data_IF_406713838013
#
_entry.id   IF_406713838013
#
_cell.length_a   1.000
_cell.length_b   1.000
_cell.length_c   1.000
_cell.angle_alpha   90.00
_cell.angle_beta   90.00
_cell.angle_gamma   90.00
#
_symmetry.space_group_name_H-M   'P 1'
#
loop_
_entity.id
_entity.type
_entity.pdbx_description
1 polymer ?
#
# COMPACT_ATOMS: atom_id res chain seq x y z
N UNK A 1 18.02 -20.71 -86.71
CA UNK A 1 17.09 -19.78 -85.50
C UNK A 1 16.99 -20.33 -84.43
N UNK A 2 17.54 -19.70 -83.46
CA UNK A 2 18.15 -19.87 -82.48
C UNK A 2 17.05 -19.06 -81.62
N UNK A 3 16.16 -19.82 -80.21
CA UNK A 3 14.94 -19.01 -79.84
C UNK A 3 15.92 -18.88 -78.46
N UNK A 4 16.07 -17.49 -78.26
CA UNK A 4 16.88 -17.02 -76.97
C UNK A 4 15.24 -16.81 -75.91
N UNK A 5 15.37 -18.02 -75.06
CA UNK A 5 14.65 -17.66 -73.85
C UNK A 5 14.71 -16.72 -72.55
N UNK A 6 14.10 -15.84 -72.58
CA UNK A 6 14.65 -15.21 -71.04
C UNK A 6 13.79 -15.33 -70.17
N UNK A 7 15.20 -15.81 -69.29
CA UNK A 7 14.62 -16.01 -67.43
C UNK A 7 14.32 -15.12 -66.72
N UNK A 8 12.98 -14.97 -66.29
CA UNK A 8 13.09 -13.75 -65.75
C UNK A 8 12.78 -14.60 -63.99
N UNK A 9 13.96 -13.93 -63.33
CA UNK A 9 13.99 -14.33 -62.11
C UNK A 9 13.24 -13.03 -61.41
N UNK A 10 11.87 -13.75 -60.49
CA UNK A 10 10.84 -12.82 -59.27
C UNK A 10 11.66 -13.10 -58.84
N UNK A 11 12.15 -11.82 -58.18
CA UNK A 11 12.83 -11.76 -56.42
C UNK A 11 11.60 -11.94 -55.59
N UNK A 12 11.20 -12.46 -54.64
CA UNK A 12 10.08 -12.50 -53.71
C UNK A 12 11.10 -12.24 -52.54
N UNK A 13 10.44 -11.05 -52.31
CA UNK A 13 11.00 -9.84 -50.72
C UNK A 13 9.85 -10.48 -49.60
N UNK A 14 10.75 -11.62 -48.98
CA UNK A 14 9.65 -12.11 -47.93
C UNK A 14 9.71 -10.88 -46.49
N UNK A 15 8.69 -10.15 -46.94
CA UNK A 15 9.18 -9.52 -45.50
C UNK A 15 8.69 -9.96 -44.11
N UNK A 16 10.03 -10.27 -43.52
CA UNK A 16 9.80 -10.96 -42.13
C UNK A 16 9.35 -9.64 -40.92
N UNK A 17 7.70 -9.71 -40.76
CA UNK A 17 7.60 -9.02 -39.74
C UNK A 17 7.73 -9.00 -38.45
N UNK A 18 8.47 -8.93 -37.78
CA UNK A 18 8.96 -9.46 -36.71
C UNK A 18 7.88 -8.55 -35.63
N UNK A 19 7.31 -9.42 -35.41
CA UNK A 19 6.37 -9.26 -33.86
C UNK A 19 7.20 -9.25 -32.85
N UNK A 20 7.73 -8.19 -32.45
CA UNK A 20 8.17 -7.74 -31.56
C UNK A 20 7.05 -8.39 -30.20
N UNK A 21 6.92 -9.12 -29.24
CA UNK A 21 6.12 -9.47 -28.33
C UNK A 21 6.27 -8.35 -27.24
N UNK A 22 4.95 -7.45 -27.15
CA UNK A 22 4.80 -5.98 -26.42
C UNK A 22 5.48 -7.24 -24.95
N UNK A 23 5.91 -6.48 -24.13
CA UNK A 23 6.67 -7.09 -22.95
C UNK A 23 5.55 -6.32 -22.00
N UNK A 24 4.46 -7.61 -22.03
CA UNK A 24 3.65 -6.97 -20.50
C UNK A 24 4.60 -6.58 -19.35
N UNK A 25 4.05 -5.15 -18.81
CA UNK A 25 4.67 -4.74 -17.47
C UNK A 25 5.18 -5.80 -16.67
N UNK A 26 6.13 -6.19 -16.44
CA UNK A 26 6.14 -7.32 -15.34
C UNK A 26 5.75 -6.47 -13.90
N UNK A 27 4.89 -7.87 -13.63
CA UNK A 27 4.37 -7.18 -12.20
C UNK A 27 5.40 -7.15 -11.03
N UNK A 28 5.16 -5.95 -10.37
CA UNK A 28 6.22 -5.62 -9.87
C UNK A 28 5.95 -6.45 -8.64
N UNK A 29 6.88 -7.16 -8.39
CA UNK A 29 6.92 -8.24 -6.88
C UNK A 29 7.84 -7.37 -5.90
N UNK A 30 6.80 -6.20 -5.52
CA UNK A 30 7.42 -5.70 -4.89
C UNK A 30 7.59 -5.91 -3.49
N UNK A 31 8.18 -7.18 -2.96
CA UNK A 31 8.70 -8.52 -1.48
C UNK A 31 8.31 -7.35 -0.67
N UNK A 32 7.17 -7.34 -0.06
CA UNK A 32 7.47 -6.49 1.60
C UNK A 32 8.64 -6.57 2.19
N UNK A 33 9.50 -6.04 2.42
CA UNK A 33 10.25 -6.23 3.20
C UNK A 33 10.58 -6.31 4.78
N UNK A 34 8.93 -6.20 5.26
CA UNK A 34 8.61 -6.84 6.45
C UNK A 34 8.85 -8.41 6.69
N UNK A 35 9.64 -8.38 7.77
CA UNK A 35 9.63 -9.64 8.34
C UNK A 35 9.31 -10.28 9.00
N UNK A 36 8.98 -11.70 9.81
CA UNK A 36 8.33 -12.19 10.69
C UNK A 36 8.33 -11.50 11.94
N UNK A 37 9.85 -10.95 12.11
CA UNK A 37 10.25 -10.51 13.49
C UNK A 37 10.10 -9.51 13.49
N UNK A 38 9.73 -8.31 12.46
CA UNK A 38 8.66 -7.40 12.65
C UNK A 38 7.76 -7.27 13.28
N UNK A 39 6.64 -8.43 12.56
CA UNK A 39 5.37 -8.19 13.02
C UNK A 39 5.61 -8.86 14.90
N UNK A 40 6.29 -9.75 15.36
CA UNK A 40 6.35 -10.03 16.48
C UNK A 40 6.79 -9.07 17.07
N UNK A 41 7.47 -7.86 16.82
CA UNK A 41 8.23 -6.95 17.96
C UNK A 41 7.63 -5.51 18.04
N UNK A 42 6.26 -5.77 18.59
CA UNK A 42 5.27 -5.08 18.80
C UNK A 42 5.50 -4.18 20.12
N UNK A 43 5.35 -3.39 20.46
CA UNK A 43 6.17 -2.62 21.50
C UNK A 43 5.60 -1.09 22.10
N UNK A 44 3.96 -1.52 22.07
CA UNK A 44 3.01 -0.60 22.36
C UNK A 44 3.03 0.41 21.59
N UNK A 45 3.75 0.74 20.68
CA UNK A 45 3.80 1.79 19.47
C UNK A 45 2.96 1.16 18.07
N UNK A 46 2.28 2.33 17.53
CA UNK A 46 0.99 1.89 15.98
C UNK A 46 2.04 1.89 15.08
N UNK A 47 3.00 2.11 15.20
CA UNK A 47 4.17 1.57 13.50
C UNK A 47 5.63 1.09 14.28
N UNK A 48 6.51 0.74 13.72
CA UNK A 48 7.37 0.63 13.93
C UNK A 48 8.27 1.35 12.18
N UNK A 49 9.03 1.98 12.22
CA UNK A 49 10.25 2.12 11.15
C UNK A 49 11.31 0.91 10.86
N UNK A 50 10.93 0.81 9.65
CA UNK A 50 11.60 -0.65 8.90
C UNK A 50 12.89 0.29 8.04
N UNK A 51 13.95 -0.54 7.56
CA UNK A 51 14.94 -0.71 6.35
C UNK A 51 15.28 1.02 6.89
N UNK A 52 15.97 1.35 7.44
CA UNK A 52 15.99 2.61 8.02
C UNK A 52 15.87 4.41 8.12
N UNK A 53 13.89 3.72 7.67
CA UNK A 53 13.33 4.79 7.19
C UNK A 53 13.35 4.85 5.58
N UNK A 54 14.05 4.05 4.89
CA UNK A 54 14.05 4.13 3.00
C UNK A 54 13.36 3.43 2.79
N UNK A 55 12.93 4.27 2.24
CA UNK A 55 11.57 3.37 0.80
C UNK A 55 12.26 2.62 0.03
N UNK A 56 11.40 1.16 -0.42
CA UNK A 56 11.88 1.08 -1.66
C UNK A 56 11.75 0.74 -2.89
N UNK A 57 11.97 2.76 -3.49
CA UNK A 57 11.50 2.60 -4.83
C UNK A 57 12.73 2.87 -5.49
N UNK A 58 12.80 2.31 -6.61
CA UNK A 58 13.70 2.28 -7.67
C UNK A 58 14.00 3.77 -8.29
N UNK A 59 15.52 3.92 -9.01
CA UNK A 59 15.51 5.51 -9.19
C UNK A 59 14.50 5.94 -10.48
N UNK A 60 13.86 4.98 -11.32
CA UNK A 60 13.08 5.32 -11.85
C UNK A 60 11.94 5.72 -11.31
N UNK A 61 11.43 4.99 -10.74
CA UNK A 61 10.40 5.64 -10.24
C UNK A 61 10.42 6.72 -9.60
N UNK A 62 11.02 7.04 -9.04
CA UNK A 62 11.68 8.58 -8.13
C UNK A 62 11.81 9.38 -8.76
N UNK A 63 11.77 9.22 -10.26
CA UNK A 63 11.74 10.62 -11.15
C UNK A 63 10.42 10.93 -12.05
N UNK A 64 9.30 10.03 -11.52
CA UNK A 64 8.30 10.02 -12.27
C UNK A 64 7.20 11.08 -11.71
N UNK A 65 7.08 11.72 -12.49
CA UNK A 65 5.66 13.06 -12.26
C UNK A 65 4.21 12.60 -12.46
N UNK A 66 4.47 11.42 -13.36
CA UNK A 66 2.76 11.13 -13.74
C UNK A 66 1.86 10.43 -12.63
N UNK A 67 0.60 10.95 -12.77
CA UNK A 67 -0.06 10.85 -11.86
C UNK A 67 -0.26 9.33 -12.00
N UNK A 68 -0.90 8.40 -11.21
CA UNK A 68 -1.20 6.91 -11.32
C UNK A 68 -2.05 6.79 -10.13
N UNK A 69 -2.76 5.83 -9.50
CA UNK A 69 -2.88 4.55 -8.97
C UNK A 69 -3.36 3.54 -9.93
N UNK A 70 -3.11 1.98 -8.60
CA UNK A 70 -2.93 0.75 -8.99
C UNK A 70 -3.26 0.17 -7.63
N UNK A 71 -4.04 -0.84 -7.98
CA UNK A 71 -4.57 -2.13 -7.18
C UNK A 71 -4.22 -3.21 -7.21
N UNK A 72 -3.65 -3.86 -7.14
CA UNK A 72 -3.02 -5.76 -7.37
C UNK A 72 -4.73 -6.25 -7.17
N UNK A 73 -4.82 -7.21 -7.90
CA UNK A 73 -6.21 -8.12 -7.98
C UNK A 73 -5.83 -9.06 -6.59
N UNK A 74 -7.13 -8.92 -6.22
CA UNK A 74 -7.28 -10.20 -4.71
C UNK A 74 -6.87 -11.57 -4.90
N UNK A 75 -6.04 -12.08 -3.72
CA UNK A 75 -5.49 -13.57 -4.05
C UNK A 75 -6.23 -14.53 -3.50
N UNK A 76 -6.24 -15.13 -3.84
CA UNK A 76 -7.29 -16.66 -3.73
C UNK A 76 -7.40 -16.73 -2.53
N UNK A 77 -7.56 -16.00 -1.91
CA UNK A 77 -8.02 -16.24 -0.57
C UNK A 77 -8.95 -14.63 0.02
N UNK A 78 -9.20 -14.42 -1.26
CA UNK A 78 -9.79 -12.71 -0.97
C UNK A 78 -9.17 -11.49 -0.37
N UNK A 79 -8.03 -11.80 -0.15
CA UNK A 79 -6.91 -10.48 0.48
C UNK A 79 -6.34 -9.57 -0.42
N UNK A 80 -6.47 -8.17 -0.07
CA UNK A 80 -5.77 -7.23 -0.76
C UNK A 80 -4.35 -7.62 -0.79
N UNK A 81 -3.84 -7.16 -2.65
CA UNK A 81 -2.80 -6.88 -2.26
C UNK A 81 -1.77 -5.33 -2.56
N UNK A 82 -0.66 -4.95 -2.93
CA UNK A 82 -0.49 -3.77 -3.12
C UNK A 82 -1.31 -2.86 -3.58
N UNK A 83 -1.23 -1.40 -3.18
CA UNK A 83 -1.56 -0.72 -3.45
C UNK A 83 -0.76 0.85 -3.51
N UNK A 84 -0.67 1.08 -4.52
CA UNK A 84 0.47 2.02 -5.04
C UNK A 84 0.06 3.50 -5.87
N UNK A 85 0.51 4.20 -5.46
CA UNK A 85 0.03 5.35 -6.40
C UNK A 85 1.45 6.62 -6.19
N UNK A 86 1.17 7.77 -6.97
CA UNK A 86 1.98 9.06 -7.04
C UNK A 86 0.77 9.74 -6.71
N UNK A 87 0.82 9.91 -5.49
CA UNK A 87 -0.34 11.03 -4.92
C UNK A 87 0.13 12.38 -5.72
N UNK A 88 -0.98 13.39 -6.54
CA UNK A 88 -1.01 14.72 -6.79
C UNK A 88 -2.20 15.05 -6.53
N UNK A 89 -2.09 16.46 -6.41
CA UNK A 89 -3.64 17.25 -6.27
C UNK A 89 -5.05 16.46 -8.01
N UNK A 90 -4.07 16.05 -8.39
CA UNK A 90 -5.15 15.64 -9.55
C UNK A 90 -5.83 14.74 -8.92
N UNK A 91 -5.20 13.27 -8.00
CA UNK A 91 -5.61 12.48 -7.50
C UNK A 91 -6.98 12.19 -6.10
N UNK A 92 -6.85 13.89 -5.72
CA UNK A 92 -7.13 14.01 -4.59
C UNK A 92 -8.84 14.39 -4.58
N UNK A 93 -9.52 13.78 -3.76
CA UNK A 93 -11.17 13.92 -3.74
C UNK A 93 -11.66 15.06 -4.18
N UNK A 94 -12.40 15.47 -4.98
CA UNK A 94 -13.40 16.67 -5.40
C UNK A 94 -14.84 16.40 -5.04
N UNK A 95 -14.98 15.29 -5.14
CA UNK A 95 -16.66 14.78 -4.63
C UNK A 95 -16.67 14.52 -2.86
N UNK A 96 -17.84 14.52 -2.23
CA UNK A 96 -17.81 14.02 -1.16
C UNK A 96 -17.70 12.69 -0.48
N UNK A 97 -16.83 11.97 0.22
CA UNK A 97 -17.08 10.50 0.24
C UNK A 97 -18.32 10.20 -0.02
N UNK A 98 -18.34 8.85 0.00
CA UNK A 98 -19.36 7.67 -0.23
C UNK A 98 -19.43 6.22 0.55
N UNK A 99 -20.26 5.48 0.59
CA UNK A 99 -20.30 4.88 1.89
C UNK A 99 -19.77 3.43 1.12
N UNK A 100 -19.28 2.40 1.89
CA UNK A 100 -18.36 1.57 1.56
C UNK A 100 -18.82 0.38 2.45
N UNK A 101 -19.94 0.28 3.00
CA UNK A 101 -20.60 -0.33 3.67
C UNK A 101 -20.76 -2.19 2.73
N UNK A 102 -20.99 -1.84 1.79
CA UNK A 102 -21.04 -3.20 0.71
C UNK A 102 -20.26 -4.03 0.81
N UNK A 103 -18.70 -3.26 0.96
CA UNK A 103 -17.38 -4.23 1.31
C UNK A 103 -17.38 -4.75 2.38
N UNK A 104 -16.84 -6.10 2.30
CA UNK A 104 -16.72 -7.44 3.15
C UNK A 104 -15.25 -7.71 3.11
N UNK A 105 -14.25 -6.86 3.44
CA UNK A 105 -12.47 -7.57 2.88
C UNK A 105 -12.26 -9.00 3.87
N UNK A 106 -11.71 -9.33 3.73
CA UNK A 106 -10.94 -10.73 3.84
C UNK A 106 -11.21 -11.01 5.64
N UNK A 107 -12.12 -11.60 6.09
CA UNK A 107 -11.22 -12.08 7.83
C UNK A 107 -12.34 -10.72 8.51
N UNK A 108 -13.57 -10.29 7.47
CA UNK A 108 -14.79 -9.08 7.93
C UNK A 108 -15.87 -10.29 9.01
N UNK A 109 -16.27 -9.78 10.07
CA UNK A 109 -16.98 -10.71 10.83
C UNK A 109 -17.85 -9.54 11.48
N UNK A 110 -19.29 -9.58 10.81
CA UNK A 110 -20.29 -8.56 11.65
C UNK A 110 -19.97 -9.04 13.05
N UNK A 111 -20.56 -7.60 13.92
CA UNK A 111 -20.35 -7.84 15.19
C UNK A 111 -19.39 -6.99 15.97
N UNK A 112 -18.09 -8.05 15.11
CA UNK A 112 -17.00 -7.03 15.69
C UNK A 112 -16.28 -5.77 15.74
N UNK A 113 -16.12 -4.99 16.15
CA UNK A 113 -15.84 -3.68 16.14
C UNK A 113 -14.49 -3.12 15.30
N UNK A 114 -14.67 -3.77 13.74
CA UNK A 114 -13.77 -3.76 12.72
C UNK A 114 -14.16 -2.59 12.06
N UNK A 115 -12.87 -1.96 11.15
CA UNK A 115 -13.32 -0.81 10.25
C UNK A 115 -12.81 -1.28 9.21
N UNK A 116 -13.04 -1.05 7.97
CA UNK A 116 -12.95 -1.00 6.49
C UNK A 116 -11.68 0.10 6.24
N UNK A 117 -10.39 -0.15 6.52
CA UNK A 117 -9.66 0.10 6.30
C UNK A 117 -8.92 0.30 4.86
N UNK A 118 -8.71 1.82 4.38
CA UNK A 118 -7.54 1.71 2.98
C UNK A 118 -6.83 1.67 2.92
N UNK A 119 -6.42 0.80 1.89
CA UNK A 119 -4.80 1.02 1.73
C UNK A 119 -4.19 2.77 1.07
N UNK A 120 -5.22 3.02 0.54
CA UNK A 120 -4.89 4.57 -0.01
C UNK A 120 -5.56 5.16 0.68
N UNK A 121 -5.82 5.74 1.52
CA UNK A 121 -6.97 6.50 1.91
C UNK A 121 -7.63 7.21 1.19
N UNK A 122 -8.78 7.83 1.61
CA UNK A 122 -9.88 8.49 0.53
C UNK A 122 -9.37 9.91 0.21
N UNK A 123 -8.97 10.75 1.31
CA UNK A 123 -8.00 11.91 1.02
C UNK A 123 -6.90 12.41 0.07
N UNK A 124 -6.32 11.23 -0.54
CA UNK A 124 -4.97 10.57 -1.46
C UNK A 124 -5.53 10.70 -3.03
N UNK A 125 -6.90 10.22 -2.68
CA UNK A 125 -6.67 9.08 -4.15
C UNK A 125 -8.36 9.64 -4.61
N UNK A 126 -9.29 9.85 -3.67
CA UNK A 126 -11.13 9.81 -3.89
C UNK A 126 -11.70 8.34 -3.88
N UNK A 127 -10.82 7.53 -3.76
CA UNK A 127 -10.95 5.93 -3.97
C UNK A 127 -12.06 5.91 -2.96
N UNK A 128 -13.45 5.15 -3.16
CA UNK A 128 -14.82 4.92 -2.20
C UNK A 128 -14.64 3.16 -1.91
N UNK A 129 -15.60 3.12 -2.80
CA UNK A 129 -15.91 1.18 -2.29
C UNK A 129 -14.88 0.55 -3.08
N UNK A 130 -13.75 0.46 -3.60
CA UNK A 130 -12.84 -0.53 -4.36
C UNK A 130 -12.50 -1.46 -3.27
N UNK A 131 -13.07 -2.77 -3.23
CA UNK A 131 -12.89 -4.00 -2.70
C UNK A 131 -11.01 -4.20 -2.85
N UNK A 132 -10.24 -4.10 -4.03
CA UNK A 132 -8.80 -3.96 -3.54
C UNK A 132 -7.90 -3.29 -2.80
N UNK A 133 -8.95 -2.24 -2.43
CA UNK A 133 -8.08 -0.73 -1.47
C UNK A 133 -8.93 -0.82 -0.45
N UNK A 134 -9.31 -1.93 0.81
CA UNK A 134 -10.08 -1.67 1.58
C UNK A 134 -9.91 -3.03 2.32
N UNK A 135 -9.18 -3.26 3.18
CA UNK A 135 -9.01 -4.51 4.23
C UNK A 135 -9.47 -4.06 5.75
N UNK A 136 -9.31 -5.50 6.10
CA UNK A 136 -10.22 -5.65 7.79
C UNK A 136 -8.95 -5.01 8.83
N UNK A 137 -9.28 -4.03 9.00
CA UNK A 137 -8.59 -3.33 10.32
C UNK A 137 -9.39 -3.07 11.15
N UNK A 138 -8.38 -2.37 12.53
CA UNK A 138 -8.91 -1.84 13.88
C UNK A 138 -8.68 -0.54 13.78
N UNK A 139 -9.77 0.12 14.43
CA UNK A 139 -10.02 1.88 14.65
C UNK A 139 -8.20 2.23 15.54
N UNK A 140 -7.56 1.41 16.11
CA UNK A 140 -6.61 1.73 16.65
C UNK A 140 -5.33 2.03 15.10
N UNK A 141 -5.66 0.73 14.77
CA UNK A 141 -4.71 0.44 13.36
C UNK A 141 -4.85 1.62 12.09
N UNK A 142 -6.43 1.71 12.24
CA UNK A 142 -6.65 2.92 10.81
C UNK A 142 -6.04 4.21 11.53
N UNK A 143 -6.76 5.10 12.66
CA UNK A 143 -6.59 6.05 13.08
C UNK A 143 -5.32 6.51 13.66
N UNK A 144 -5.07 5.87 14.65
CA UNK A 144 -3.50 5.96 15.43
C UNK A 144 -2.27 5.23 14.51
N UNK A 145 -2.40 4.45 13.98
CA UNK A 145 -1.49 3.65 12.54
C UNK A 145 -1.33 4.19 11.85
N UNK A 146 -1.98 4.16 10.54
CA UNK A 146 -2.37 5.15 9.22
C UNK A 146 -2.41 6.34 9.03
N UNK A 147 -3.68 6.59 9.17
CA UNK A 147 -3.53 8.10 9.31
C UNK A 147 -2.72 9.04 9.46
N UNK A 148 -1.83 8.91 10.42
CA UNK A 148 -0.95 10.06 10.63
C UNK A 148 0.25 10.50 9.68
N UNK A 149 0.64 9.49 8.74
CA UNK A 149 1.27 8.89 7.37
C UNK A 149 0.33 9.71 5.95
N UNK A 150 -0.86 8.82 6.02
CA UNK A 150 -1.75 9.72 5.21
C UNK A 150 -2.18 11.30 5.14
N UNK A 151 -2.09 11.91 6.25
CA UNK A 151 -1.91 13.00 6.80
C UNK A 151 -0.32 14.18 6.15
N UNK A 152 0.13 13.08 6.79
CA UNK A 152 1.76 13.92 6.17
C UNK A 152 1.91 13.77 4.67
N UNK A 153 1.63 13.02 4.05
CA UNK A 153 1.27 12.97 2.73
C UNK A 153 0.45 13.85 2.01
N UNK A 154 -0.81 13.88 2.25
CA UNK A 154 -1.75 14.60 2.04
C UNK A 154 -1.19 16.17 2.27
N UNK A 155 -1.07 16.63 3.29
CA UNK A 155 -0.46 18.03 3.92
C UNK A 155 0.46 18.07 2.84
N UNK A 156 1.58 17.85 2.48
CA UNK A 156 2.47 18.19 1.66
C UNK A 156 2.03 18.28 0.56
N UNK A 157 1.10 17.49 -0.26
CA UNK A 157 0.83 17.36 -1.80
C UNK A 157 0.17 18.94 -2.03
N UNK A 158 -1.10 19.20 -0.70
CA UNK A 158 -1.37 19.82 -0.61
C UNK A 158 -0.83 21.44 -1.06
N UNK A 159 0.42 21.13 0.11
CA UNK A 159 1.16 22.91 -0.05
C UNK A 159 1.96 23.15 -1.18
N UNK A 160 2.71 21.96 -1.50
CA UNK A 160 3.68 22.41 -2.66
C UNK A 160 3.61 21.76 -4.10
N UNK A 161 1.69 21.20 -4.43
CA UNK A 161 1.54 20.67 -5.53
C UNK A 161 2.68 19.10 -6.07
N UNK A 162 3.80 19.44 -5.43
CA UNK A 162 4.90 18.01 -5.83
C UNK A 162 3.76 16.50 -5.90
N UNK A 163 4.68 15.77 -6.48
CA UNK A 163 4.00 14.23 -6.27
C UNK A 163 5.02 13.62 -5.27
N UNK A 164 4.06 12.44 -5.34
CA UNK A 164 4.14 11.54 -3.24
C UNK A 164 4.19 10.26 -4.26
N UNK A 165 5.39 9.42 -3.98
CA UNK A 165 5.17 7.81 -4.01
C UNK A 165 4.60 7.65 -2.92
N UNK A 166 3.42 6.59 -2.80
CA UNK A 166 3.00 6.31 -2.27
C UNK A 166 2.75 4.87 -2.22
N UNK A 167 2.77 3.77 -1.31
CA UNK A 167 3.07 2.05 -1.74
C UNK A 167 2.70 1.42 -0.24
N UNK A 168 1.32 1.08 0.09
CA UNK A 168 0.81 0.59 0.82
C UNK A 168 0.96 -1.19 0.63
N UNK A 169 1.61 -2.12 1.55
CA UNK A 169 1.48 -3.50 0.86
C UNK A 169 1.05 -4.42 2.54
N UNK A 170 0.04 -4.83 2.27
CA UNK A 170 -0.95 -5.69 3.52
C UNK A 170 0.08 -6.71 4.03
N UNK A 171 0.96 -7.41 5.03
CA UNK A 171 1.19 -8.49 5.09
C UNK A 171 0.76 -9.38 5.94
N UNK A 172 0.58 -10.46 5.62
CA UNK A 172 -0.70 -11.31 5.88
C UNK A 172 0.70 -12.95 6.30
N UNK A 173 0.43 -13.49 7.38
CA UNK A 173 1.11 -14.81 7.87
C UNK A 173 0.13 -16.18 7.48
N UNK A 174 0.54 -16.83 6.70
CA UNK A 174 0.21 -17.74 6.25
C UNK A 174 -1.12 -17.48 5.90
N UNK A 175 -2.09 -18.51 6.12
CA UNK A 175 -3.27 -18.27 5.88
C UNK A 175 -4.44 -17.26 6.10
N UNK A 176 -4.16 -16.46 6.90
CA UNK A 176 -5.39 -15.36 7.50
C UNK A 176 -5.52 -14.61 6.59
N UNK A 177 -6.29 -14.59 7.26
CA UNK A 177 -7.53 -13.73 6.77
C UNK A 177 -7.65 -12.03 6.93
N UNK A 178 -6.93 -11.88 8.09
CA UNK A 178 -7.16 -10.29 8.34
C UNK A 178 -5.23 -9.90 8.34
N UNK A 179 -4.75 -9.13 7.97
CA UNK A 179 -3.39 -8.20 8.13
C UNK A 179 -3.02 -8.13 9.19
N UNK A 180 -1.60 -8.88 9.35
CA UNK A 180 -1.05 -8.12 10.48
C UNK A 180 -0.31 -7.26 10.85
N UNK A 181 -0.91 -6.16 9.61
CA UNK A 181 -0.11 -4.78 9.85
C UNK A 181 -0.42 -4.46 8.31
N UNK A 182 0.47 -3.48 7.87
CA UNK A 182 0.98 -2.57 6.44
C UNK A 182 1.94 -1.93 6.50
N UNK A 183 2.71 -2.64 5.72
CA UNK A 183 4.02 -1.75 5.32
C UNK A 183 3.63 -0.17 4.43
N UNK A 184 4.28 0.95 5.12
CA UNK A 184 3.71 2.01 4.33
C UNK A 184 5.08 2.57 3.83
N UNK A 185 5.23 3.08 2.80
CA UNK A 185 6.12 3.60 1.95
C UNK A 185 5.93 4.82 1.02
N UNK A 186 6.66 6.23 1.23
CA UNK A 186 6.62 7.42 0.43
C UNK A 186 7.77 7.96 0.33
N UNK A 187 7.74 8.79 -0.65
CA UNK A 187 8.82 9.76 -1.25
C UNK A 187 8.47 10.73 -1.59
N UNK A 188 8.36 11.96 -1.36
CA UNK A 188 8.32 13.50 -2.73
C UNK A 188 9.41 13.41 -3.87
N UNK A 189 9.02 12.95 -4.80
CA UNK A 189 9.70 13.27 -6.50
C UNK A 189 10.41 14.39 -6.46
N UNK A 190 9.58 15.50 -6.68
CA UNK A 190 10.37 16.68 -7.07
C UNK A 190 11.77 17.34 -6.27
N UNK A 191 11.50 16.85 -4.83
CA UNK A 191 12.39 17.27 -3.94
C UNK A 191 13.29 16.73 -3.28
N UNK A 192 13.32 15.67 -4.20
CA UNK A 192 14.53 14.10 -4.20
C UNK A 192 13.70 13.51 -2.32
N UNK A 193 12.94 13.44 -1.90
CA UNK A 193 12.77 12.97 -0.47
C UNK A 193 12.81 13.60 0.74
N UNK A 194 12.93 15.04 0.27
CA UNK A 194 13.59 16.00 1.40
C UNK A 194 12.45 16.46 2.11
N UNK A 195 10.80 16.27 1.55
CA UNK A 195 9.86 16.71 2.00
C UNK A 195 9.21 15.60 2.91
N UNK A 196 8.72 14.25 2.06
CA UNK A 196 8.13 13.26 2.72
C UNK A 196 9.28 12.21 2.18
N UNK A 197 9.59 11.37 3.56
CA UNK A 197 10.61 10.29 3.08
C UNK A 197 10.36 8.96 4.22
N UNK A 198 9.68 8.18 3.97
CA UNK A 198 9.48 6.87 5.43
C UNK A 198 8.98 5.68 4.79
N UNK A 199 9.64 5.20 5.69
CA UNK A 199 9.61 3.06 5.19
C UNK A 199 8.88 2.17 6.72
N UNK A 200 7.69 2.24 6.93
CA UNK A 200 6.84 1.95 8.65
C UNK A 200 5.98 1.04 8.23
N UNK A 201 6.55 0.07 9.49
CA UNK A 201 5.17 -0.71 9.43
C UNK A 201 4.53 -0.65 10.25
N UNK A 202 3.25 -0.62 9.96
CA UNK A 202 2.06 -0.05 10.87
C UNK A 202 1.07 -1.22 11.05
N UNK A 203 0.85 -1.49 12.88
CA UNK A 203 0.91 -2.59 13.64
C UNK A 203 -1.06 -3.06 12.93
N UNK A 204 -1.63 -3.74 12.54
CA UNK A 204 -3.49 -4.04 12.80
C UNK A 204 -3.74 -4.75 14.10
N UNK A 205 -3.47 -3.96 15.29
CA UNK A 205 -3.73 -4.51 16.47
C UNK A 205 -4.79 -3.88 17.09
N UNK A 206 -5.15 -4.33 18.29
CA UNK A 206 -6.49 -3.46 19.20
C UNK A 206 -5.89 -3.54 20.45
N UNK A 207 -4.91 -2.47 21.33
CA UNK A 207 -4.72 -2.50 22.55
C UNK A 207 -5.71 -3.27 23.72
N UNK A 208 -5.74 -4.20 24.58
CA UNK A 208 -6.17 -4.42 25.07
C UNK A 208 -7.12 -5.45 25.18
N UNK A 209 -6.90 -6.35 23.47
CA UNK A 209 -7.81 -7.37 22.76
C UNK A 209 -6.31 -8.30 22.06
N UNK A 210 -7.05 -9.48 22.23
CA UNK A 210 -6.53 -10.83 21.33
C UNK A 210 -7.20 -10.38 19.92
N UNK A 211 -6.79 -10.36 18.67
CA UNK A 211 -7.27 -10.62 17.48
C UNK A 211 -6.97 -12.06 16.95
N UNK A 212 -7.70 -12.68 16.56
CA UNK A 212 -7.64 -13.99 15.78
C UNK A 212 -7.62 -13.40 13.93
N UNK A 213 -6.45 -13.16 13.94
CA UNK A 213 -6.10 -12.95 12.57
C UNK A 213 -6.20 -14.23 11.23
N UNK A 214 -6.83 -15.41 11.69
CA UNK A 214 -7.08 -16.54 11.14
C UNK A 214 -8.24 -16.13 10.60
N UNK A 215 -9.24 -16.10 11.49
CA UNK A 215 -10.56 -15.66 10.88
C UNK A 215 -10.91 -14.75 11.15
N UNK A 216 -10.61 -13.61 11.95
CA UNK A 216 -11.24 -12.16 12.18
C UNK A 216 -12.18 -12.33 13.31
N UNK A 217 -11.95 -13.38 14.03
CA UNK A 217 -12.48 -12.84 15.73
C UNK A 217 -11.59 -11.81 16.69
N UNK A 218 -12.44 -11.48 17.28
CA UNK A 218 -11.69 -9.87 18.92
C UNK A 218 -12.40 -10.50 19.71
N UNK A 219 -11.18 -10.69 20.75
CA UNK A 219 -12.03 -11.31 21.87
C UNK A 219 -11.44 -10.33 22.99
N UNK A 220 -11.81 -10.09 23.97
CA UNK A 220 -10.84 -8.68 25.45
C UNK A 220 -9.76 -9.71 25.55
N UNK A 221 -8.95 -9.20 25.85
CA UNK A 221 -7.52 -10.18 26.33
C UNK A 221 -7.65 -10.24 27.95
N UNK A 222 -6.87 -10.88 28.53
CA UNK A 222 -7.02 -11.11 29.85
C UNK A 222 -6.18 -9.74 30.85
N UNK A 223 -6.26 -9.33 32.16
CA UNK A 223 -6.55 -8.28 32.56
C UNK A 223 -4.36 -8.00 32.58
N UNK A 224 -3.97 -8.67 32.85
CA UNK A 224 -2.94 -9.24 32.39
C UNK A 224 -2.00 -8.41 31.32
N UNK A 225 -2.86 -8.65 29.88
CA UNK A 225 -2.19 -8.07 28.61
C UNK A 225 -2.88 -6.69 28.88
N UNK A 226 -3.73 -6.65 29.27
CA UNK A 226 -4.59 -5.20 29.10
C UNK A 226 -3.70 -4.12 30.22
N UNK A 227 -3.07 -5.01 31.33
CA UNK A 227 -1.80 -3.77 32.28
C UNK A 227 -1.01 -3.32 31.22
N UNK A 228 -0.18 -4.52 30.77
CA UNK A 228 1.24 -4.16 29.84
C UNK A 228 0.92 -3.28 28.90
N UNK A 229 -0.36 -2.98 28.24
CA UNK A 229 -0.67 -2.06 27.06
C UNK A 229 -1.43 -0.41 27.43
N UNK A 230 -1.93 -1.05 28.51
CA UNK A 230 -2.65 0.48 29.15
C UNK A 230 -1.63 1.51 29.80
N UNK A 231 -0.35 1.05 30.22
CA UNK A 231 0.69 1.48 31.09
C UNK A 231 2.00 2.06 29.71
N UNK A 232 1.39 1.78 28.74
CA UNK A 232 2.74 2.29 27.64
C UNK A 232 1.82 3.83 27.40
N UNK A 233 2.95 4.67 27.79
CA UNK A 233 2.16 6.12 27.64
C UNK A 233 2.21 6.57 26.05
N UNK A 234 0.99 6.57 25.96
CA UNK A 234 0.33 7.36 24.61
C UNK A 234 0.43 8.34 24.72
N UNK A 235 1.58 9.20 23.84
CA UNK A 235 1.47 10.41 24.07
C UNK A 235 0.59 10.37 22.03
N UNK A 236 -0.99 11.32 22.52
CA UNK A 236 -1.59 11.99 21.12
C UNK A 236 -0.81 12.24 20.25
N UNK A 237 0.73 13.00 20.47
CA UNK A 237 1.21 13.34 19.46
C UNK A 237 2.10 12.72 18.29
N UNK A 238 1.33 12.71 17.33
CA UNK A 238 2.66 12.70 16.28
C UNK A 238 3.64 13.40 15.94
N UNK A 239 5.06 13.07 16.22
CA UNK A 239 5.66 14.08 16.16
C UNK A 239 6.59 14.11 14.68
N UNK A 240 5.69 14.55 13.33
CA UNK A 240 5.96 14.12 12.09
C UNK A 240 8.08 14.53 12.17
N UNK A 241 8.55 15.30 13.28
CA UNK A 241 10.15 15.43 13.05
C UNK A 241 10.58 14.57 13.28
N UNK A 242 9.99 13.12 14.46
CA UNK A 242 11.15 12.01 14.49
C UNK A 242 10.89 11.17 13.40
N UNK A 243 9.96 10.85 12.44
CA UNK A 243 10.35 10.42 11.02
C UNK A 243 10.98 11.40 10.29
N UNK A 244 11.67 12.11 10.32
CA UNK A 244 12.78 12.78 9.47
C UNK A 244 13.75 12.89 10.07
N UNK A 245 14.29 12.28 11.33
CA UNK A 245 15.30 12.81 11.50
C UNK A 245 16.26 11.20 11.74
N UNK A 246 16.43 10.53 10.97
CA UNK A 246 17.58 9.71 11.02
C UNK A 246 17.67 8.99 9.82
#
# INVERSE_FOLDING_TARGET
>A
MKLKQKLSIFLFVFAMTFCMPLAMPQAYECQAQVTKKDIKSYTNQPYKIINNNIPAFTETEKQNTTAFETYSDLDSLGRCGVAYANICKELMPTSPREDIFIIHPSGWRSGMKWERCHLIGFQLAGENANEKNLITGTHYFNESGMLPFENLVADYVRKTDHHVLYRVTPVYLSKNLVASGVQMEAYSVEDNGKGICFNVFVYNVKPGYKIDYLAGGVTKGNKRISQYIINGTYTKTFDAATVKKK
#
